data_IF_115264568746
#
_entry.id   IF_115264568746
#
_cell.length_a   1.000
_cell.length_b   1.000
_cell.length_c   1.000
_cell.angle_alpha   90.00
_cell.angle_beta   90.00
_cell.angle_gamma   90.00
#
_symmetry.space_group_name_H-M   'P 1'
#
loop_
_entity.id
_entity.type
_entity.pdbx_description
1 polymer ?
#
# COMPACT_ATOMS: atom_id res chain seq x y z
N UNK A 1 9.21 -3.82 22.91
CA UNK A 1 9.74 -4.67 21.67
C UNK A 1 9.10 -3.96 20.88
N UNK A 2 7.68 -3.32 20.45
CA UNK A 2 7.09 -2.50 19.42
C UNK A 2 7.72 -1.85 18.58
N UNK A 3 8.89 -1.07 19.25
CA UNK A 3 9.18 0.09 18.54
C UNK A 3 10.76 -0.65 17.21
N UNK A 4 10.81 -1.38 17.58
CA UNK A 4 12.07 -2.10 16.83
C UNK A 4 12.09 -2.93 15.65
N UNK A 5 11.01 -3.48 15.33
CA UNK A 5 10.40 -4.04 14.17
C UNK A 5 9.38 -3.41 13.40
N UNK A 6 9.54 -2.57 12.78
CA UNK A 6 8.40 -1.74 11.66
C UNK A 6 8.95 -2.37 10.14
N UNK A 7 7.73 -2.66 9.40
CA UNK A 7 7.46 -3.23 8.30
C UNK A 7 9.05 -2.93 7.55
N UNK A 8 9.13 -1.63 6.96
CA UNK A 8 10.55 -1.13 6.14
C UNK A 8 11.79 -1.98 6.92
N UNK A 9 11.77 -2.24 8.63
CA UNK A 9 13.12 -3.13 9.06
C UNK A 9 13.09 -4.56 8.82
N UNK A 10 11.86 -4.85 8.76
CA UNK A 10 11.75 -6.30 8.19
C UNK A 10 12.08 -6.49 7.00
N UNK A 11 11.77 -5.52 5.87
CA UNK A 11 12.09 -5.33 4.59
C UNK A 11 13.54 -5.24 4.25
N UNK A 12 14.01 -4.28 5.09
CA UNK A 12 15.38 -4.41 4.80
C UNK A 12 16.31 -5.40 5.62
N UNK A 13 15.82 -6.17 6.41
CA UNK A 13 16.40 -7.44 7.12
C UNK A 13 16.10 -8.52 6.21
N UNK A 14 15.41 -8.70 5.37
CA UNK A 14 14.86 -9.65 4.39
C UNK A 14 15.92 -9.51 3.21
N UNK A 15 15.56 -8.36 2.46
CA UNK A 15 16.81 -7.80 1.75
C UNK A 15 18.13 -8.13 2.01
N UNK A 16 18.80 -7.84 2.84
CA UNK A 16 20.21 -7.83 3.13
C UNK A 16 20.67 -9.48 3.33
N UNK A 17 19.46 -10.32 3.82
CA UNK A 17 19.54 -12.10 3.88
C UNK A 17 19.89 -12.41 2.62
N UNK A 18 18.93 -11.80 1.69
CA UNK A 18 18.74 -12.46 0.06
C UNK A 18 19.76 -11.95 -0.54
N UNK A 19 20.64 -10.46 -0.68
CA UNK A 19 22.05 -10.22 -0.87
C UNK A 19 23.20 -11.00 -0.87
N UNK A 20 23.26 -11.25 1.11
CA UNK A 20 24.27 -12.06 1.66
C UNK A 20 24.54 -13.55 0.43
N UNK A 21 23.21 -14.39 0.04
CA UNK A 21 23.07 -15.71 -0.53
C UNK A 21 23.21 -15.12 -2.09
N UNK A 22 23.22 -13.97 -2.78
CA UNK A 22 23.10 -13.77 -3.72
C UNK A 22 24.49 -13.18 -3.93
N UNK A 23 25.62 -12.47 -2.67
CA UNK A 23 26.83 -12.49 -2.82
C UNK A 23 27.70 -14.23 -3.15
N UNK A 24 26.88 -15.00 -1.96
CA UNK A 24 27.73 -16.21 -1.65
C UNK A 24 27.74 -16.72 -3.21
N UNK A 25 26.88 -17.14 -3.70
CA UNK A 25 26.13 -17.25 -5.06
C UNK A 25 26.98 -16.52 -6.55
N UNK A 26 27.33 -15.61 -5.79
CA UNK A 26 28.07 -15.19 -7.43
C UNK A 26 29.74 -15.83 -7.54
N UNK A 27 30.00 -16.12 -6.09
CA UNK A 27 31.46 -15.97 -5.75
C UNK A 27 31.36 -17.55 -6.33
N UNK A 28 30.74 -18.79 -5.28
CA UNK A 28 30.68 -20.24 -5.61
C UNK A 28 30.19 -20.51 -6.63
N UNK A 29 29.03 -20.48 -7.18
CA UNK A 29 28.38 -21.09 -8.10
C UNK A 29 28.82 -20.35 -9.29
N UNK A 30 29.58 -20.33 -10.28
CA UNK A 30 29.80 -19.88 -11.46
C UNK A 30 28.55 -19.93 -12.39
N UNK A 31 27.44 -19.70 -12.34
CA UNK A 31 26.51 -19.35 -13.16
C UNK A 31 26.57 -18.47 -14.58
N UNK A 32 27.04 -19.39 -15.40
CA UNK A 32 27.56 -18.60 -16.60
C UNK A 32 26.08 -18.28 -17.57
N UNK A 33 25.06 -17.37 -17.08
CA UNK A 33 24.45 -16.63 -17.51
C UNK A 33 24.56 -15.51 -18.41
N UNK A 34 24.48 -16.20 -19.59
CA UNK A 34 24.93 -15.62 -21.46
C UNK A 34 24.93 -14.44 -21.13
N UNK A 35 25.45 -13.49 -21.70
CA UNK A 35 26.09 -12.36 -21.72
C UNK A 35 27.13 -10.90 -21.76
N UNK A 36 27.64 -11.15 -22.91
CA UNK A 36 28.84 -9.95 -23.56
C UNK A 36 29.91 -9.32 -22.25
N UNK A 37 29.93 -9.52 -21.02
CA UNK A 37 31.16 -9.04 -20.11
C UNK A 37 32.02 -9.99 -19.49
N UNK A 38 32.87 -10.31 -19.58
CA UNK A 38 34.03 -10.99 -18.84
C UNK A 38 34.21 -9.86 -17.62
N UNK A 39 34.19 -9.00 -17.64
CA UNK A 39 34.55 -8.02 -16.78
C UNK A 39 33.72 -7.56 -16.07
N UNK A 40 32.34 -7.98 -15.88
CA UNK A 40 30.87 -7.57 -14.83
C UNK A 40 30.96 -8.27 -13.70
N UNK A 41 31.73 -9.62 -13.42
CA UNK A 41 32.00 -10.27 -12.35
C UNK A 41 31.93 -9.68 -11.09
N UNK A 42 33.09 -9.03 -11.29
CA UNK A 42 33.37 -7.85 -9.85
C UNK A 42 32.40 -6.56 -9.63
N UNK A 43 31.48 -6.16 -10.90
CA UNK A 43 30.76 -5.41 -10.77
C UNK A 43 29.16 -5.87 -9.90
N UNK A 44 29.23 -7.09 -10.14
CA UNK A 44 27.64 -7.85 -9.84
C UNK A 44 28.33 -7.86 -8.43
N UNK A 45 28.74 -8.69 -7.84
CA UNK A 45 29.67 -8.52 -6.36
C UNK A 45 29.84 -7.44 -6.04
N UNK A 46 30.43 -6.57 -6.28
CA UNK A 46 30.44 -4.71 -5.82
C UNK A 46 29.13 -4.51 -5.22
N UNK A 47 27.97 -4.69 -6.51
CA UNK A 47 26.94 -3.61 -6.47
C UNK A 47 26.05 -4.63 -5.57
N UNK A 48 26.43 -5.80 -5.14
CA UNK A 48 25.68 -6.53 -4.20
C UNK A 48 26.31 -6.60 -2.94
N UNK A 49 27.24 -5.86 -2.71
CA UNK A 49 28.05 -6.09 -1.28
C UNK A 49 27.38 -4.38 -1.10
N UNK A 50 27.40 -3.37 -1.60
CA UNK A 50 26.99 -2.36 -1.82
C UNK A 50 25.84 -1.75 -0.97
N UNK A 51 24.92 -2.73 -1.80
CA UNK A 51 23.31 -2.93 -1.91
C UNK A 51 23.41 -3.39 -0.39
N UNK A 52 23.85 -4.44 0.15
CA UNK A 52 23.46 -5.36 1.32
C UNK A 52 23.96 -4.03 2.51
N UNK A 53 24.92 -3.15 2.19
CA UNK A 53 25.38 -2.05 3.30
C UNK A 53 24.87 -1.26 3.47
N UNK A 54 23.74 -1.07 2.42
CA UNK A 54 23.07 -0.02 2.19
C UNK A 54 21.80 -0.40 2.86
N UNK A 55 21.36 -1.87 3.15
CA UNK A 55 20.23 -2.63 3.75
C UNK A 55 20.88 -2.48 5.29
N UNK A 56 21.70 -2.55 5.53
CA UNK A 56 22.85 -2.45 6.83
C UNK A 56 22.02 -0.89 7.44
N UNK A 57 22.19 0.10 6.62
CA UNK A 57 22.17 1.56 7.30
C UNK A 57 20.53 2.26 6.71
N UNK A 58 19.65 1.25 6.00
CA UNK A 58 18.11 1.47 5.52
C UNK A 58 17.80 0.91 7.53
N UNK A 59 18.36 -0.11 7.87
CA UNK A 59 17.94 -1.15 8.96
C UNK A 59 17.96 0.21 10.15
N UNK A 60 19.01 0.69 10.57
CA UNK A 60 19.46 1.57 11.33
C UNK A 60 18.43 2.87 11.32
N UNK A 61 18.35 3.57 10.15
CA UNK A 61 18.00 4.68 9.29
C UNK A 61 16.78 4.22 8.27
N UNK A 62 15.28 3.85 8.77
CA UNK A 62 14.03 3.35 7.78
C UNK A 62 13.82 4.22 6.92
N UNK A 63 14.18 5.86 7.19
CA UNK A 63 13.36 7.01 7.01
C UNK A 63 13.87 7.36 5.75
N UNK A 64 15.29 7.02 5.29
CA UNK A 64 15.97 7.73 4.01
C UNK A 64 15.22 6.65 3.07
N UNK A 65 13.89 7.57 2.74
CA UNK A 65 13.55 7.35 1.34
C UNK A 65 14.00 6.97 -0.05
N UNK A 66 15.09 8.17 -0.56
CA UNK A 66 16.24 8.20 -1.55
C UNK A 66 17.45 7.31 -1.26
N UNK A 67 17.42 6.55 -0.36
CA UNK A 67 18.53 5.29 -0.31
C UNK A 67 17.27 4.15 -1.04
N UNK A 68 16.32 4.18 -0.28
CA UNK A 68 15.41 3.03 -0.65
C UNK A 68 15.67 2.81 -2.09
N UNK A 69 14.58 3.83 -2.77
CA UNK A 69 14.64 3.98 -4.30
C UNK A 69 15.94 3.74 -4.88
N UNK A 70 17.17 4.22 -4.54
CA UNK A 70 18.24 4.11 -5.17
C UNK A 70 18.65 2.54 -5.30
N UNK A 71 18.48 1.69 -3.93
CA UNK A 71 18.32 0.14 -3.65
C UNK A 71 17.36 -0.30 -4.88
N UNK A 72 16.12 -0.23 -4.61
CA UNK A 72 15.43 -1.06 -5.61
C UNK A 72 15.69 -0.60 -7.10
N UNK A 73 15.92 0.57 -7.41
CA UNK A 73 16.32 0.96 -9.10
C UNK A 73 17.56 0.14 -9.26
N UNK A 74 18.67 0.97 -8.40
CA UNK A 74 20.04 -0.28 -9.05
C UNK A 74 20.19 -1.79 -9.09
N UNK A 75 19.35 -2.32 -7.85
CA UNK A 75 19.17 -3.64 -8.03
C UNK A 75 18.18 -3.80 -8.66
N UNK A 76 17.01 -3.41 -9.37
CA UNK A 76 16.28 -3.81 -10.38
C UNK A 76 16.88 -3.74 -11.94
N UNK A 77 17.83 -2.86 -12.17
CA UNK A 77 18.48 -2.89 -13.32
C UNK A 77 19.99 -3.76 -13.40
N UNK A 78 20.42 -3.90 -12.41
CA UNK A 78 21.80 -4.87 -12.53
C UNK A 78 20.78 -5.99 -12.55
N UNK A 79 19.77 -6.79 -11.61
CA UNK A 79 19.46 -8.23 -11.81
C UNK A 79 18.53 -8.57 -12.67
N UNK A 80 18.25 -7.20 -13.89
CA UNK A 80 17.62 -7.48 -14.74
C UNK A 80 18.94 -8.08 -15.86
N UNK A 81 19.81 -7.39 -15.81
CA UNK A 81 21.20 -7.84 -16.95
C UNK A 81 21.70 -8.86 -16.70
N UNK A 82 21.85 -9.14 -15.19
CA UNK A 82 22.07 -10.79 -14.81
C UNK A 82 21.43 -11.39 -15.67
N UNK A 83 20.73 -11.53 -16.27
CA UNK A 83 19.57 -12.45 -16.95
C UNK A 83 18.70 -12.77 -15.94
N UNK A 84 18.11 -12.37 -14.55
CA UNK A 84 17.14 -12.39 -13.70
C UNK A 84 15.98 -11.41 -14.23
N UNK A 85 15.62 -11.61 -15.03
CA UNK A 85 14.84 -10.41 -15.60
C UNK A 85 13.52 -10.63 -14.71
N UNK A 86 13.01 -11.53 -14.16
CA UNK A 86 11.45 -11.23 -13.55
C UNK A 86 12.00 -11.02 -12.77
N UNK A 87 12.97 -11.04 -11.57
CA UNK A 87 13.14 -10.60 -10.11
C UNK A 87 13.61 -9.14 -10.50
N UNK A 88 14.71 -9.05 -11.69
CA UNK A 88 14.73 -7.53 -11.57
C UNK A 88 13.98 -6.22 -12.12
N UNK A 89 12.72 -7.00 -12.96
CA UNK A 89 11.63 -6.30 -13.28
C UNK A 89 10.46 -5.89 -12.04
N UNK A 90 10.75 -7.03 -11.67
CA UNK A 90 9.65 -6.87 -9.78
C UNK A 90 10.18 -5.61 -9.11
N UNK A 91 11.65 -6.15 -9.22
CA UNK A 91 12.11 -4.82 -8.36
C UNK A 91 12.23 -3.15 -8.48
N UNK A 92 12.08 -3.23 -10.18
CA UNK A 92 12.32 -1.92 -10.54
C UNK A 92 10.33 -1.33 -10.26
N UNK A 93 9.46 -1.90 -10.69
CA UNK A 93 7.96 -2.02 -10.69
C UNK A 93 7.38 -1.76 -9.01
N UNK A 94 8.36 -2.36 -7.91
CA UNK A 94 8.00 -2.24 -6.67
C UNK A 94 8.74 -0.78 -6.80
N UNK A 95 9.70 -0.76 -6.92
CA UNK A 95 10.31 0.46 -7.05
C UNK A 95 9.50 2.08 -7.35
N UNK A 96 8.84 1.55 -8.41
CA UNK A 96 8.15 2.72 -8.95
C UNK A 96 6.87 3.25 -7.38
N UNK A 97 5.81 1.82 -7.76
CA UNK A 97 5.32 1.76 -6.38
C UNK A 97 5.82 2.50 -5.31
N UNK A 98 6.71 2.48 -4.65
CA UNK A 98 7.70 2.69 -3.15
C UNK A 98 7.69 4.15 -3.45
N UNK A 99 8.14 5.34 -4.69
CA UNK A 99 8.23 6.46 -5.33
C UNK A 99 6.77 6.92 -5.25
N UNK A 100 5.40 6.01 -5.09
CA UNK A 100 4.22 6.58 -5.60
C UNK A 100 3.45 6.79 -4.17
N UNK A 101 3.81 5.59 -3.50
CA UNK A 101 3.53 5.55 -2.17
C UNK A 101 3.70 6.69 -1.06
N UNK A 102 5.03 6.83 -1.52
CA UNK A 102 5.86 8.19 -0.30
C UNK A 102 5.42 9.34 -0.97
N UNK A 103 4.45 9.64 -1.88
CA UNK A 103 3.94 10.66 -2.44
C UNK A 103 4.61 11.76 -3.36
N UNK A 104 5.69 11.33 -3.94
CA UNK A 104 6.66 11.90 -4.76
C UNK A 104 5.74 12.11 -6.09
N UNK A 105 5.15 11.62 -6.57
CA UNK A 105 4.15 12.44 -7.27
C UNK A 105 3.58 13.49 -7.07
N UNK A 106 2.94 13.82 -5.93
CA UNK A 106 2.20 15.10 -5.55
C UNK A 106 3.01 16.38 -6.50
N UNK A 107 4.43 16.32 -7.01
CA UNK A 107 4.87 17.95 -7.65
C UNK A 107 5.70 17.15 -8.59
N UNK A 108 6.17 17.90 -9.99
CA UNK A 108 6.63 17.48 -11.27
C UNK A 108 6.20 15.96 -11.64
N UNK A 109 5.03 15.99 -11.31
CA UNK A 109 5.02 14.41 -12.03
C UNK A 109 5.20 13.67 -13.62
N UNK A 110 5.05 15.05 -14.61
CA UNK A 110 5.42 14.87 -15.56
C UNK A 110 6.92 14.18 -16.01
N UNK A 111 7.65 15.34 -15.49
CA UNK A 111 9.30 14.72 -15.32
C UNK A 111 9.38 13.82 -14.54
N UNK A 112 9.22 13.28 -13.43
CA UNK A 112 9.77 12.26 -12.59
C UNK A 112 9.13 10.77 -13.38
N UNK A 113 8.04 10.87 -14.10
CA UNK A 113 7.33 9.73 -15.03
C UNK A 113 8.17 9.77 -16.04
N UNK A 114 8.50 11.17 -16.83
CA UNK A 114 9.59 10.33 -17.57
C UNK A 114 10.68 9.87 -17.30
N UNK A 115 11.42 10.24 -16.68
CA UNK A 115 12.92 10.02 -16.21
C UNK A 115 12.56 8.27 -15.82
N UNK A 116 11.50 7.73 -15.06
CA UNK A 116 11.31 6.20 -15.15
C UNK A 116 11.46 5.66 -16.37
N UNK A 117 10.01 6.09 -17.01
CA UNK A 117 10.23 5.56 -18.49
C UNK A 117 11.66 5.37 -19.07
N UNK A 118 11.76 6.84 -19.09
CA UNK A 118 13.66 6.94 -19.64
C UNK A 118 14.81 5.69 -19.27
N UNK A 119 14.30 5.52 -17.74
CA UNK A 119 15.15 4.03 -17.05
C UNK A 119 14.76 2.61 -17.52
N UNK A 120 13.49 2.86 -17.44
CA UNK A 120 13.30 1.85 -18.07
C UNK A 120 13.47 0.83 -19.59
N UNK A 121 13.37 2.00 -20.55
CA UNK A 121 13.24 2.21 -21.79
C UNK A 121 15.28 1.42 -21.52
N UNK A 122 16.34 2.33 -20.88
CA UNK A 122 17.69 1.81 -20.88
C UNK A 122 17.57 0.10 -20.32
N UNK A 123 16.60 -0.14 -19.48
CA UNK A 123 17.08 -1.62 -19.24
C UNK A 123 16.23 -2.23 -19.79
N UNK A 124 15.61 -1.96 -20.91
CA UNK A 124 15.09 -2.81 -22.38
C UNK A 124 16.08 -2.48 -23.17
N UNK A 125 16.90 -1.74 -23.76
CA UNK A 125 17.63 -1.80 -24.34
C UNK A 125 18.80 -2.73 -24.18
N UNK A 126 19.00 -2.65 -22.82
CA UNK A 126 20.36 -3.13 -22.41
C UNK A 126 20.26 -4.41 -22.82
N UNK A 127 19.45 -5.18 -22.22
CA UNK A 127 18.69 -6.31 -22.43
C UNK A 127 18.30 -7.05 -23.83
N UNK A 128 18.12 -6.24 -24.74
CA UNK A 128 18.06 -6.27 -26.31
C UNK A 128 19.88 -6.90 -26.64
N UNK A 129 21.08 -5.88 -26.25
CA UNK A 129 21.94 -5.87 -26.33
C UNK A 129 22.86 -7.32 -25.63
N UNK A 130 22.23 -7.38 -24.27
CA UNK A 130 23.05 -8.67 -23.34
C UNK A 130 22.37 -9.82 -23.84
N UNK A 131 21.00 -10.20 -24.40
CA UNK A 131 20.73 -11.51 -24.70
C UNK A 131 19.95 -11.42 -25.83
N UNK A 132 18.64 -10.91 -26.04
CA UNK A 132 18.44 -11.08 -27.53
C UNK A 132 17.09 -10.10 -27.50
N UNK A 133 16.42 -9.94 -29.03
CA UNK A 133 15.08 -9.28 -29.01
C UNK A 133 14.03 -9.54 -28.34
N UNK A 134 14.22 -11.29 -28.25
CA UNK A 134 12.94 -11.82 -27.57
C UNK A 134 13.10 -11.92 -25.71
N UNK A 135 14.21 -11.59 -25.43
CA UNK A 135 14.48 -11.74 -24.06
C UNK A 135 13.86 -9.86 -23.66
N UNK A 136 14.53 -9.18 -24.32
CA UNK A 136 13.45 -7.66 -24.32
C UNK A 136 11.88 -7.48 -24.45
N UNK A 137 11.78 -8.48 -25.50
CA UNK A 137 9.86 -8.51 -25.75
C UNK A 137 9.45 -9.07 -24.49
N UNK A 138 10.18 -9.97 -23.70
CA UNK A 138 9.65 -10.40 -22.66
C UNK A 138 9.83 -9.78 -21.55
N UNK A 139 10.92 -8.89 -21.20
CA UNK A 139 11.01 -7.95 -20.23
C UNK A 139 9.58 -6.71 -20.19
N UNK A 140 9.59 -6.34 -21.55
CA UNK A 140 7.82 -5.95 -21.76
C UNK A 140 7.03 -6.07 -21.42
N UNK A 141 6.72 -7.44 -21.77
CA UNK A 141 5.65 -8.07 -21.26
C UNK A 141 5.56 -8.37 -19.97
N UNK A 142 6.15 -8.46 -19.62
CA UNK A 142 6.48 -8.34 -17.92
C UNK A 142 6.73 -7.43 -16.95
N UNK A 143 7.00 -6.19 -17.42
CA UNK A 143 6.48 -5.10 -16.79
C UNK A 143 5.29 -4.50 -17.10
N UNK A 144 4.56 -4.90 -18.07
CA UNK A 144 3.16 -4.80 -18.21
C UNK A 144 2.51 -5.71 -17.07
N UNK A 145 2.86 -6.93 -17.13
CA UNK A 145 2.05 -7.34 -16.14
C UNK A 145 2.23 -6.99 -14.75
N UNK A 146 3.27 -6.60 -14.41
CA UNK A 146 3.61 -6.15 -12.84
C UNK A 146 3.06 -4.85 -12.79
N UNK A 147 2.80 -4.31 -13.21
CA UNK A 147 2.00 -2.69 -13.01
C UNK A 147 0.60 -3.40 -13.16
N UNK A 148 -0.35 -4.14 -13.92
CA UNK A 148 -1.53 -4.52 -14.56
C UNK A 148 -1.41 -5.43 -12.66
N UNK A 149 -0.63 -6.39 -12.61
CA UNK A 149 -0.91 -7.20 -11.07
C UNK A 149 -0.96 -5.91 -9.73
N UNK A 150 -0.04 -5.15 -9.99
CA UNK A 150 -0.04 -4.27 -8.90
C UNK A 150 -1.18 -3.52 -8.70
N UNK A 151 -1.74 -3.02 -9.76
CA UNK A 151 -2.79 -2.23 -10.07
C UNK A 151 -4.16 -2.89 -9.22
N UNK A 152 -4.23 -4.53 -9.86
CA UNK A 152 -5.09 -5.36 -9.60
C UNK A 152 -5.58 -5.44 -7.93
N UNK A 153 -4.07 -5.93 -7.32
CA UNK A 153 -3.70 -5.98 -5.99
C UNK A 153 -4.43 -4.80 -5.25
N UNK A 154 -3.84 -3.32 -5.71
CA UNK A 154 -3.96 -1.98 -4.82
C UNK A 154 -5.50 -2.24 -4.68
N UNK A 155 -6.64 -2.09 -6.22
CA UNK A 155 -7.80 -2.52 -6.26
C UNK A 155 -8.71 -3.44 -5.35
N UNK A 156 -8.35 -4.29 -5.20
CA UNK A 156 -8.70 -5.46 -4.16
C UNK A 156 -8.58 -5.47 -2.88
N UNK A 157 -7.52 -4.62 -2.60
CA UNK A 157 -6.99 -4.06 -1.31
C UNK A 157 -7.97 -3.32 -0.88
N UNK A 158 -7.99 -2.06 -1.97
CA UNK A 158 -8.91 -0.86 -1.99
C UNK A 158 -10.37 -1.04 -1.39
N UNK A 159 -10.81 -2.15 -2.11
CA UNK A 159 -12.16 -2.80 -1.74
C UNK A 159 -12.75 -3.45 -1.07
N UNK A 160 -11.71 -3.92 -0.60
CA UNK A 160 -11.66 -4.91 0.74
C UNK A 160 -11.02 -3.84 2.06
N UNK A 161 -10.73 -3.07 2.32
CA UNK A 161 -9.85 -2.02 3.24
C UNK A 161 -10.53 -0.75 3.36
N UNK A 162 -11.32 -0.44 2.03
CA UNK A 162 -12.49 0.89 2.11
C UNK A 162 -12.94 1.32 3.05
N UNK A 163 -13.65 -0.08 4.02
CA UNK A 163 -14.17 -0.13 5.41
C UNK A 163 -13.47 0.55 6.53
N UNK A 164 -11.98 0.06 6.61
CA UNK A 164 -11.16 0.24 7.28
C UNK A 164 -10.98 1.56 7.33
N UNK A 165 -10.80 2.37 6.44
CA UNK A 165 -10.03 3.74 6.00
C UNK A 165 -11.66 5.00 6.34
N UNK A 166 -11.25 5.61 6.94
CA UNK A 166 -12.32 6.48 7.17
C UNK A 166 -12.76 7.61 5.48
N UNK A 167 -13.79 7.82 5.39
CA UNK A 167 -14.02 8.46 4.21
C UNK A 167 -13.79 9.91 4.37
N UNK A 168 -12.47 10.33 3.63
CA UNK A 168 -12.21 11.96 3.58
C UNK A 168 -13.20 12.82 3.49
N UNK A 169 -14.44 13.07 2.91
CA UNK A 169 -15.57 12.75 3.40
C UNK A 169 -16.07 13.52 5.07
N UNK A 170 -15.29 14.64 5.51
CA UNK A 170 -15.65 14.85 6.73
C UNK A 170 -16.69 15.28 6.22
N UNK A 171 -17.83 15.40 6.14
CA UNK A 171 -19.06 16.18 6.58
C UNK A 171 -18.80 16.85 8.32
N UNK A 172 -18.16 18.13 8.04
CA UNK A 172 -18.33 18.27 9.58
C UNK A 172 -19.49 18.66 10.65
N UNK A 173 -19.78 17.64 11.45
CA UNK A 173 -20.50 18.17 12.37
C UNK A 173 -21.21 19.47 12.57
N UNK A 174 -22.78 19.68 12.01
CA UNK A 174 -22.66 21.15 12.92
C UNK A 174 -22.39 21.50 14.40
N UNK A 175 -22.36 20.35 15.31
CA UNK A 175 -22.21 20.14 16.57
C UNK A 175 -20.35 19.43 16.78
N UNK A 176 -19.13 20.44 17.57
CA UNK A 176 -18.29 19.49 17.59
C UNK A 176 -18.45 18.24 18.66
N UNK A 177 -17.61 17.55 17.95
CA UNK A 177 -17.83 15.85 19.17
C UNK A 177 -16.92 16.23 19.79
N UNK A 178 -17.15 15.17 21.19
CA UNK A 178 -16.61 15.22 22.26
C UNK A 178 -14.90 14.29 22.07
N UNK A 179 -14.13 14.22 23.06
CA UNK A 179 -12.85 14.35 22.89
C UNK A 179 -13.07 12.57 23.14
N UNK A 180 -12.43 11.31 22.11
CA UNK A 180 -12.74 10.16 21.48
C UNK A 180 -12.41 9.27 23.22
N UNK A 181 -13.06 8.83 23.67
CA UNK A 181 -13.12 7.55 24.95
C UNK A 181 -14.46 8.84 25.99
N UNK A 182 -14.40 9.50 25.91
CA UNK A 182 -16.09 10.50 26.69
C UNK A 182 -17.08 10.07 26.62
N UNK A 183 -17.50 10.02 27.29
CA UNK A 183 -19.90 9.90 26.77
C UNK A 183 -20.00 11.35 25.85
N UNK A 184 -20.78 10.49 25.16
CA UNK A 184 -21.73 11.06 24.18
C UNK A 184 -23.06 10.94 24.54
N UNK A 185 -23.51 12.11 24.33
CA UNK A 185 -25.34 12.34 24.45
C UNK A 185 -25.73 12.24 23.74
N UNK A 186 -26.56 11.40 22.70
CA UNK A 186 -27.02 11.64 21.61
C UNK A 186 -28.15 12.42 21.91
N UNK A 187 -28.93 12.79 22.60
CA UNK A 187 -30.08 13.76 22.76
C UNK A 187 -29.39 15.10 22.40
N UNK A 188 -27.70 15.41 22.55
CA UNK A 188 -27.49 16.57 22.30
C UNK A 188 -26.83 17.18 21.12
N UNK A 189 -27.23 15.74 19.79
CA UNK A 189 -27.32 16.03 18.69
C UNK A 189 -28.53 15.95 17.66
N UNK A 190 -29.65 16.36 18.49
CA UNK A 190 -30.96 16.23 17.82
C UNK A 190 -31.26 14.94 17.83
N UNK A 191 -30.83 13.84 18.21
CA UNK A 191 -31.46 11.91 17.99
C UNK A 191 -32.09 11.71 18.81
N UNK A 192 -33.25 11.54 17.83
CA UNK A 192 -34.63 11.24 18.43
C UNK A 192 -34.67 9.89 19.39
N UNK A 193 -35.52 9.62 20.14
CA UNK A 193 -35.02 8.36 20.83
C UNK A 193 -35.81 7.35 19.94
N UNK A 194 -36.38 7.50 18.68
CA UNK A 194 -36.21 6.47 17.84
C UNK A 194 -35.51 6.07 16.82
N UNK A 195 -34.53 7.20 16.72
CA UNK A 195 -33.20 6.90 16.34
C UNK A 195 -32.29 6.28 16.96
N UNK A 196 -32.13 6.96 18.40
CA UNK A 196 -31.25 6.13 19.50
C UNK A 196 -31.64 4.58 19.38
N UNK A 197 -32.59 4.23 19.76
CA UNK A 197 -33.13 3.02 19.35
C UNK A 197 -32.66 1.90 18.28
N UNK A 198 -32.51 2.45 16.79
CA UNK A 198 -32.22 2.22 15.47
C UNK A 198 -31.01 1.92 15.58
N UNK A 199 -29.88 2.95 16.17
CA UNK A 199 -28.77 3.07 16.80
C UNK A 199 -28.39 1.64 17.54
N UNK A 200 -28.74 1.79 18.25
CA UNK A 200 -28.49 1.14 19.52
C UNK A 200 -28.43 -0.31 19.58
N UNK A 201 -29.60 -0.86 18.67
CA UNK A 201 -29.89 -1.83 17.92
C UNK A 201 -29.09 -2.71 16.80
N UNK A 202 -28.65 -1.39 16.02
CA UNK A 202 -27.93 -1.93 15.01
C UNK A 202 -26.42 -1.94 15.53
N UNK A 203 -25.87 -1.07 16.81
CA UNK A 203 -24.45 -0.93 16.86
C UNK A 203 -23.93 -2.20 18.02
N UNK A 204 -24.92 -2.56 19.27
CA UNK A 204 -24.80 -3.10 20.23
C UNK A 204 -25.64 -4.28 19.93
N UNK A 205 -26.58 -4.22 19.20
CA UNK A 205 -27.37 -5.15 19.09
C UNK A 205 -26.54 -6.63 17.57
N UNK A 206 -26.38 -5.62 16.62
CA UNK A 206 -25.95 -6.09 16.07
C UNK A 206 -27.47 -6.61 14.53
N UNK A 207 -28.49 -6.15 14.64
CA UNK A 207 -29.95 -6.51 14.10
C UNK A 207 -29.57 -6.13 13.35
N UNK A 208 -30.36 -6.33 12.24
CA UNK A 208 -30.75 -6.09 10.60
C UNK A 208 -31.73 -5.22 10.93
N UNK A 209 -31.82 -4.11 9.26
CA UNK A 209 -32.96 -3.25 9.17
C UNK A 209 -33.94 -3.95 9.25
N UNK A 210 -34.23 -5.71 8.69
CA UNK A 210 -35.62 -5.85 8.86
C UNK A 210 -36.13 -6.24 9.94
N UNK A 211 -35.12 -6.75 11.14
CA UNK A 211 -35.46 -7.05 12.07
C UNK A 211 -36.00 -5.76 13.38
N UNK A 212 -35.32 -4.72 13.07
CA UNK A 212 -35.24 -3.35 13.82
C UNK A 212 -36.73 -3.05 13.28
N UNK A 213 -37.44 -3.31 11.86
CA UNK A 213 -38.69 -2.41 11.06
C UNK A 213 -39.66 -3.98 11.91
N UNK A 214 -39.12 -4.72 12.32
CA UNK A 214 -40.12 -5.55 12.52
C UNK A 214 -40.56 -5.45 14.27
N UNK A 215 -39.62 -5.08 14.94
CA UNK A 215 -39.91 -4.85 16.36
C UNK A 215 -40.29 -3.72 16.74
N UNK A 216 -40.21 -2.67 15.90
CA UNK A 216 -40.94 -0.94 15.93
C UNK A 216 -42.16 -1.00 15.38
N UNK A 217 -42.44 -2.19 14.37
CA UNK A 217 -44.13 -2.23 13.34
C UNK A 217 -43.66 -1.03 12.60
N UNK A 218 -42.66 -0.83 11.49
CA UNK A 218 -42.62 -0.38 11.03
C UNK A 218 -41.82 -0.86 9.70
N UNK A 219 -41.90 0.24 8.37
CA UNK A 219 -41.14 -0.16 6.92
C UNK A 219 -39.71 -0.20 7.41
N UNK A 220 -39.44 -1.41 6.27
CA UNK A 220 -37.64 -0.88 6.47
C UNK A 220 -36.75 0.10 5.76
N UNK A 221 -38.31 0.67 4.69
CA UNK A 221 -37.79 2.44 4.01
C UNK A 221 -37.70 3.28 5.40
N UNK A 222 -38.58 3.09 6.26
CA UNK A 222 -38.42 3.75 7.74
C UNK A 222 -37.29 3.99 7.91
N UNK A 223 -36.88 2.79 8.70
CA UNK A 223 -35.71 2.41 9.11
C UNK A 223 -34.84 3.00 8.36
N UNK A 224 -34.47 2.95 7.61
CA UNK A 224 -33.37 3.57 6.44
C UNK A 224 -33.77 4.88 6.51
N UNK A 225 -34.65 5.69 6.74
CA UNK A 225 -34.52 7.29 6.38
C UNK A 225 -34.52 7.70 7.84
N UNK A 226 -34.65 7.04 8.65
CA UNK A 226 -34.24 7.64 9.68
C UNK A 226 -33.12 7.45 10.32
N UNK A 227 -32.24 6.03 9.87
CA UNK A 227 -30.71 6.05 10.07
C UNK A 227 -30.08 6.92 9.28
N UNK A 228 -30.11 7.07 8.02
CA UNK A 228 -29.70 8.56 7.23
C UNK A 228 -29.73 9.69 7.65
N UNK A 229 -31.06 10.12 8.57
CA UNK A 229 -31.11 11.61 9.31
C UNK A 229 -30.11 11.54 10.37
N UNK A 230 -29.92 10.27 11.13
CA UNK A 230 -29.26 10.42 12.39
C UNK A 230 -28.07 9.93 11.89
N UNK A 231 -27.32 9.66 10.60
CA UNK A 231 -25.88 9.43 9.97
C UNK A 231 -25.61 11.15 9.59
N UNK A 232 -26.44 11.62 8.82
CA UNK A 232 -26.38 13.30 8.73
C UNK A 232 -26.30 14.46 9.90
N UNK A 233 -26.69 14.23 10.64
CA UNK A 233 -26.87 14.90 12.41
C UNK A 233 -24.96 14.77 12.58
N UNK A 234 -24.90 13.30 12.61
CA UNK A 234 -23.48 13.06 13.26
C UNK A 234 -22.26 13.51 12.84
N UNK A 235 -22.60 13.60 10.78
CA UNK A 235 -21.66 13.93 9.78
C UNK A 235 -20.95 12.72 9.61
N UNK A 236 -21.80 11.71 9.44
CA UNK A 236 -20.96 10.55 9.03
C UNK A 236 -22.01 9.95 7.49
N UNK A 237 -21.55 9.36 6.71
CA UNK A 237 -21.89 9.16 5.28
C UNK A 237 -22.57 7.73 5.43
N UNK A 238 -22.48 6.82 5.66
CA UNK A 238 -23.25 5.09 5.90
C UNK A 238 -23.15 4.83 7.39
N UNK A 239 -23.73 3.46 7.68
CA UNK A 239 -23.87 3.15 8.50
C UNK A 239 -22.83 2.32 9.35
N UNK A 240 -21.71 2.10 8.73
CA UNK A 240 -20.46 1.73 9.50
C UNK A 240 -19.55 2.97 9.86
N UNK A 241 -19.96 4.17 9.03
CA UNK A 241 -19.25 5.02 9.65
C UNK A 241 -19.76 5.65 11.15
N UNK A 242 -21.36 5.59 11.30
CA UNK A 242 -21.82 5.64 12.16
C UNK A 242 -21.39 4.71 13.85
N UNK A 243 -21.43 3.48 13.29
CA UNK A 243 -20.79 2.24 14.21
C UNK A 243 -19.53 2.59 14.48
N UNK A 244 -18.33 2.88 13.61
CA UNK A 244 -17.12 3.39 13.77
C UNK A 244 -17.00 4.41 14.82
N UNK A 245 -17.62 5.44 14.61
CA UNK A 245 -18.13 6.81 15.39
C UNK A 245 -18.47 6.53 16.80
N UNK A 246 -19.19 5.57 16.83
CA UNK A 246 -20.02 5.45 18.16
C UNK A 246 -19.25 4.66 18.74
N UNK A 247 -17.99 3.75 18.66
CA UNK A 247 -17.73 2.67 19.05
C UNK A 247 -16.50 3.35 19.65
N UNK A 248 -16.46 4.76 19.31
CA UNK A 248 -14.98 5.66 20.12
C UNK A 248 -15.28 6.09 21.44
N UNK A 249 -17.34 6.31 21.81
CA UNK A 249 -17.57 6.60 22.52
C UNK A 249 -18.61 5.81 23.93
N UNK A 250 -18.63 6.59 24.83
CA UNK A 250 -19.48 5.49 25.74
C UNK A 250 -20.86 5.85 25.24
N UNK A 251 -21.82 5.71 24.69
CA UNK A 251 -22.72 5.93 24.44
C UNK A 251 -24.36 6.12 25.48
N UNK A 252 -24.34 7.06 25.55
CA UNK A 252 -25.53 7.39 26.34
C UNK A 252 -27.13 8.53 25.91
#
# INVERSE_FOLDING_TARGET
MRKFFTVNRIMYASAFFALCVALVLNITTQIPLAGFILVVRWIDVAVNAVAACLCVFLFIKPGCKMITYLLFFIEGGVTAHMGFVGIGTLLFTAGCVMVFVNGDFKTRYKEKIAALCLYWILITIGIYFSFNIKMAIFEIALTFFHFGLLVCLYKKLESKLSFLLPVEEIISPEIPLPVKGSVLRLSDYGISERQKFFIQGTVNGGKTYEELAAEYHVSTSVVKKDMAAACRLLGVTNKEDLRILLLQYKIE
#
